data_IF_045788820070
#
_entry.id   IF_045788820070
#
_cell.length_a   1.000
_cell.length_b   1.000
_cell.length_c   1.000
_cell.angle_alpha   90.00
_cell.angle_beta   90.00
_cell.angle_gamma   90.00
#
_symmetry.space_group_name_H-M   'P 1'
#
loop_
_entity.id
_entity.type
_entity.pdbx_description
1 polymer ?
#
# COMPACT_ATOMS: atom_id res chain seq x y z
N UNK A 1 -15.40 3.38 -0.07
CA UNK A 1 -15.23 4.19 -1.36
C UNK A 1 -13.50 3.41 -1.88
N UNK A 2 -13.57 3.65 -2.82
CA UNK A 2 -11.91 2.83 -3.71
C UNK A 2 -10.94 3.58 -3.97
N UNK A 3 -9.64 3.78 -3.75
CA UNK A 3 -8.39 4.73 -3.67
C UNK A 3 -7.55 3.28 -4.14
N UNK A 4 -6.44 4.37 -5.20
CA UNK A 4 -5.57 3.39 -6.00
C UNK A 4 -4.24 4.58 -5.70
N UNK A 5 -3.03 3.77 -4.96
CA UNK A 5 -1.66 4.74 -4.41
C UNK A 5 -0.99 4.64 -5.52
N UNK A 6 -0.42 5.36 -5.92
CA UNK A 6 1.30 4.76 -6.96
C UNK A 6 1.98 4.80 -6.24
N UNK A 7 3.18 3.59 -5.94
CA UNK A 7 4.08 3.69 -5.16
C UNK A 7 5.52 3.30 -6.09
N UNK A 8 6.54 4.35 -6.10
CA UNK A 8 7.46 4.34 -6.53
C UNK A 8 8.74 3.50 -5.59
N UNK A 9 9.81 2.79 -6.51
CA UNK A 9 10.21 1.87 -5.10
C UNK A 9 10.10 0.40 -4.95
N UNK A 10 9.21 0.06 -5.25
CA UNK A 10 8.51 -1.05 -5.01
C UNK A 10 8.83 -2.54 -5.91
N UNK A 11 10.22 -2.72 -5.57
CA UNK A 11 11.07 -3.36 -6.26
C UNK A 11 11.32 -5.25 -5.87
N UNK A 12 10.89 -5.21 -4.72
CA UNK A 12 10.54 -6.18 -3.91
C UNK A 12 9.83 -6.62 -2.70
N UNK A 13 9.95 -8.06 -3.60
CA UNK A 13 8.38 -8.68 -3.41
C UNK A 13 7.77 -8.70 -1.47
N UNK A 14 8.87 -8.69 -1.01
CA UNK A 14 8.78 -8.69 0.39
C UNK A 14 8.61 -7.40 1.08
N UNK A 15 8.23 -6.24 0.43
CA UNK A 15 7.29 -5.08 0.54
C UNK A 15 6.18 -4.95 0.65
N UNK A 16 5.81 -6.37 -0.76
CA UNK A 16 4.45 -6.21 -0.67
C UNK A 16 3.42 -6.99 0.54
N UNK A 17 4.25 -7.84 1.18
CA UNK A 17 4.08 -8.66 2.82
C UNK A 17 3.86 -7.73 3.83
N UNK A 18 5.10 -6.86 3.87
CA UNK A 18 5.41 -5.88 4.97
C UNK A 18 3.63 -5.17 4.77
N UNK A 19 3.70 -4.27 3.59
CA UNK A 19 2.00 -3.04 3.59
C UNK A 19 1.29 -3.76 3.86
N UNK A 20 1.06 -5.30 3.44
CA UNK A 20 -0.20 -6.16 3.63
C UNK A 20 -0.33 -6.37 5.41
N UNK A 21 0.81 -6.24 5.52
CA UNK A 21 0.49 -6.48 7.14
C UNK A 21 0.47 -5.35 7.91
N UNK A 22 0.97 -4.08 8.23
CA UNK A 22 0.98 -2.62 8.31
C UNK A 22 -0.25 -2.05 8.17
N UNK A 23 -0.97 -2.60 6.78
CA UNK A 23 -2.20 -2.31 6.57
C UNK A 23 -3.34 -2.82 7.18
N UNK A 24 -3.29 -4.39 8.05
CA UNK A 24 -4.51 -5.08 8.77
C UNK A 24 -4.10 -4.38 10.05
N UNK A 25 -2.62 -3.94 10.47
CA UNK A 25 -2.76 -3.75 12.00
C UNK A 25 -3.56 -2.32 11.99
N UNK A 26 -3.63 -1.59 11.02
CA UNK A 26 -4.40 -0.30 11.26
C UNK A 26 -5.85 -0.28 10.69
N UNK A 27 -6.45 -1.64 10.99
CA UNK A 27 -7.76 -2.11 10.86
C UNK A 27 -8.16 -2.73 9.11
N UNK A 28 -7.19 -2.25 8.14
CA UNK A 28 -7.72 -2.56 6.57
C UNK A 28 -7.48 -3.86 6.18
N UNK A 29 -8.66 -5.03 5.92
CA UNK A 29 -8.74 -6.15 5.94
C UNK A 29 -8.54 -6.51 4.63
N UNK A 30 -7.48 -7.58 3.93
CA UNK A 30 -6.80 -8.25 2.97
C UNK A 30 -7.34 -8.28 2.00
N UNK A 31 -8.46 -8.78 1.94
CA UNK A 31 -9.59 -8.81 0.88
C UNK A 31 -10.01 -7.55 0.45
N UNK A 32 -9.71 -5.91 1.39
CA UNK A 32 -9.63 -4.99 0.70
C UNK A 32 -8.38 -4.59 0.10
N UNK A 33 -7.26 -4.93 -0.01
CA UNK A 33 -5.94 -4.70 0.00
C UNK A 33 -6.18 -5.54 -1.97
N UNK A 34 -5.05 -4.49 -2.38
CA UNK A 34 -4.73 -5.40 -3.74
C UNK A 34 -3.68 -4.87 -4.49
N UNK A 35 -2.59 -5.48 -4.11
CA UNK A 35 -1.09 -4.91 -5.02
C UNK A 35 -0.58 -5.34 -6.29
N UNK A 36 -0.44 -4.31 -7.17
CA UNK A 36 -0.16 -4.83 -8.21
C UNK A 36 1.47 -4.17 -8.59
N UNK A 37 1.88 -5.10 -8.75
CA UNK A 37 3.56 -4.87 -8.69
C UNK A 37 4.20 -5.11 -10.32
N UNK A 38 4.86 -3.91 -10.90
CA UNK A 38 5.37 -3.84 -12.73
C UNK A 38 6.69 -4.02 -12.30
N UNK A 39 7.30 -5.02 -12.07
CA UNK A 39 8.93 -5.10 -12.00
C UNK A 39 9.55 -4.74 -12.96
N UNK A 40 8.98 -4.38 -14.04
CA UNK A 40 9.76 -3.87 -15.59
C UNK A 40 9.98 -2.53 -14.95
N UNK A 41 9.33 -1.68 -14.47
CA UNK A 41 9.36 -0.13 -14.18
C UNK A 41 9.77 0.26 -12.47
N UNK A 42 9.64 -0.77 -11.95
CA UNK A 42 9.77 -0.57 -10.11
C UNK A 42 8.98 0.21 -9.82
N UNK A 43 7.62 -0.01 -10.32
CA UNK A 43 6.71 0.59 -9.61
C UNK A 43 5.62 -0.23 -9.11
N UNK A 44 4.74 0.09 -7.83
CA UNK A 44 3.67 -0.97 -7.68
C UNK A 44 2.80 0.01 -7.65
N UNK A 45 1.68 -0.89 -7.45
CA UNK A 45 0.22 0.05 -7.68
C UNK A 45 -0.59 -1.02 -6.38
N UNK A 46 -0.56 -0.14 -5.23
CA UNK A 46 -1.62 -0.26 -4.56
C UNK A 46 -2.97 0.17 -4.67
N UNK A 47 -4.31 -0.84 -4.29
CA UNK A 47 -5.11 -0.67 -4.50
C UNK A 47 -6.41 -0.99 -3.48
N UNK A 48 -6.95 0.24 -2.20
CA UNK A 48 -7.49 0.03 -1.25
C UNK A 48 -9.45 -0.12 -1.89
N UNK A 49 -10.36 -1.02 -1.50
CA UNK A 49 -11.41 -0.97 -1.73
C UNK A 49 -12.10 -1.05 -0.71
N UNK A 50 -13.44 -0.31 -0.33
CA UNK A 50 -14.25 -0.44 0.75
C UNK A 50 -13.67 0.38 2.26
N UNK A 51 -12.19 1.50 2.00
CA UNK A 51 -11.99 1.67 3.14
C UNK A 51 -12.28 3.22 3.67
N UNK A 52 -12.41 3.67 4.69
CA UNK A 52 -12.37 4.90 4.68
C UNK A 52 -11.47 5.91 4.88
N UNK A 53 -11.85 7.12 4.65
CA UNK A 53 -10.64 8.73 5.22
C UNK A 53 -9.89 8.28 6.13
N UNK A 54 -10.04 8.18 7.34
CA UNK A 54 -9.00 8.00 8.20
C UNK A 54 -8.12 6.67 8.26
N UNK A 55 -8.51 5.70 7.51
CA UNK A 55 -7.80 4.38 7.36
C UNK A 55 -6.73 4.53 6.59
N UNK A 56 -7.20 5.51 4.94
CA UNK A 56 -6.11 5.47 4.53
C UNK A 56 -4.83 6.52 5.06
N UNK A 57 -5.17 7.86 5.87
CA UNK A 57 -4.41 8.41 6.19
C UNK A 57 -3.23 7.72 6.61
N UNK A 58 -3.93 6.94 7.93
CA UNK A 58 -3.15 5.80 8.49
C UNK A 58 -2.44 4.94 7.72
N UNK A 59 -2.80 4.53 6.64
CA UNK A 59 -2.11 3.35 5.23
C UNK A 59 -1.03 4.27 4.90
N UNK A 60 -0.90 5.66 4.71
CA UNK A 60 -0.38 6.49 3.84
C UNK A 60 0.81 6.48 4.64
N UNK A 61 0.58 7.43 6.31
CA UNK A 61 1.46 7.34 7.22
C UNK A 61 2.11 6.37 7.56
N UNK A 62 1.99 5.19 7.64
CA UNK A 62 2.61 3.97 7.94
C UNK A 62 3.78 3.61 6.44
N UNK A 63 2.92 3.03 5.26
CA UNK A 63 3.78 3.33 4.31
C UNK A 63 5.26 3.92 4.01
N UNK A 64 4.66 5.88 4.31
CA UNK A 64 5.89 6.74 4.45
C UNK A 64 6.69 6.66 5.58
N UNK A 65 6.37 5.42 6.17
CA UNK A 65 7.15 6.03 7.83
C UNK A 65 7.93 4.39 7.70
N UNK A 66 7.77 3.57 6.54
CA UNK A 66 8.71 2.40 6.35
C UNK A 66 10.04 2.72 5.65
N UNK A 67 10.04 4.14 5.48
CA UNK A 67 11.30 5.07 4.89
C UNK A 67 11.60 4.71 3.42
N UNK A 68 11.32 3.42 2.59
CA UNK A 68 11.91 3.09 1.29
C UNK A 68 11.09 2.87 0.17
N UNK A 69 9.61 3.38 0.78
CA UNK A 69 8.57 3.56 -0.56
C UNK A 69 8.12 5.25 -0.29
N UNK A 70 7.74 5.47 -1.74
CA UNK A 70 7.27 7.26 -1.83
C UNK A 70 5.85 6.84 -2.79
N UNK A 71 4.89 6.97 -1.79
CA UNK A 71 3.37 6.94 -2.83
C UNK A 71 3.60 8.34 -3.30
N UNK A 72 3.05 8.15 -4.71
CA UNK A 72 2.68 9.49 -5.54
C UNK A 72 0.96 9.72 -5.90
#
# INVERSE_FOLDING_TARGET
>A
MKKTLNIQGMHCDACISLIKMELEEVGIAQDSVSIRVDSLNSRGVLTLADIEETQLEKAVERINSLGSYQVL
#
